data_IF_338348287022
#
_entry.id   IF_338348287022
#
_cell.length_a   1.000
_cell.length_b   1.000
_cell.length_c   1.000
_cell.angle_alpha   90.00
_cell.angle_beta   90.00
_cell.angle_gamma   90.00
#
_symmetry.space_group_name_H-M   'P 1'
#
loop_
_entity.id
_entity.type
_entity.pdbx_description
1 polymer ?
#
# COMPACT_ATOMS: atom_id res chain seq x y z
N UNK A 1 -13.11 7.03 4.31
CA UNK A 1 -12.51 5.87 4.94
C UNK A 1 -12.00 4.37 4.47
N UNK A 2 -10.80 4.31 4.84
CA UNK A 2 -10.17 2.93 4.10
C UNK A 2 -10.30 1.75 4.90
N UNK A 3 -10.95 1.37 4.46
CA UNK A 3 -11.76 -0.31 5.50
C UNK A 3 -11.11 -1.05 3.99
N UNK A 4 -10.42 -2.28 4.56
CA UNK A 4 -10.03 -3.46 3.86
C UNK A 4 -11.00 -4.81 3.77
N UNK A 5 -11.18 -5.00 2.70
CA UNK A 5 -12.58 -6.51 2.68
C UNK A 5 -11.20 -7.44 3.27
N UNK A 6 -12.47 -7.82 4.55
CA UNK A 6 -11.46 -9.36 4.97
C UNK A 6 -11.29 -10.53 4.08
N UNK A 7 -12.69 -10.55 3.04
CA UNK A 7 -12.27 -11.67 1.85
C UNK A 7 -10.85 -11.85 0.88
N UNK A 8 -10.64 -10.32 0.66
CA UNK A 8 -9.07 -9.82 0.27
C UNK A 8 -7.74 -11.08 0.74
N UNK A 9 -8.06 -11.21 2.20
CA UNK A 9 -6.84 -11.62 3.40
C UNK A 9 -6.99 -13.00 2.65
N UNK A 10 -8.38 -13.54 2.53
CA UNK A 10 -7.69 -15.20 2.44
C UNK A 10 -7.24 -15.64 0.99
N UNK A 11 -7.12 -14.60 0.02
CA UNK A 11 -6.24 -14.58 -1.31
C UNK A 11 -4.77 -14.30 -1.09
N UNK A 12 -4.84 -13.54 0.00
CA UNK A 12 -3.19 -13.67 0.70
C UNK A 12 -2.03 -15.00 0.74
N UNK A 13 -1.34 -14.86 0.13
CA UNK A 13 -0.39 -16.51 0.38
C UNK A 13 0.18 -16.15 1.47
N UNK A 14 0.42 -15.26 2.60
CA UNK A 14 1.21 -15.46 3.67
C UNK A 14 -0.27 -15.90 4.45
N UNK A 15 -1.43 -15.23 4.08
CA UNK A 15 -2.24 -15.63 4.97
C UNK A 15 -2.58 -17.12 5.12
N UNK A 16 -2.93 -17.58 3.82
CA UNK A 16 -3.22 -18.89 3.58
C UNK A 16 -1.93 -19.76 4.28
N UNK A 17 -0.83 -19.81 4.71
CA UNK A 17 0.85 -20.25 4.83
C UNK A 17 0.49 -20.49 6.24
N UNK A 18 -0.25 -19.10 6.94
CA UNK A 18 -0.84 -19.61 8.51
C UNK A 18 -1.95 -20.51 8.84
N UNK A 19 -2.37 -20.79 7.78
CA UNK A 19 -3.44 -22.18 7.96
C UNK A 19 -4.87 -21.35 8.07
N UNK A 20 -4.89 -19.94 8.05
CA UNK A 20 -6.23 -19.34 8.28
C UNK A 20 -6.93 -19.72 7.06
N UNK A 21 -8.17 -20.09 7.08
CA UNK A 21 -8.89 -20.63 5.80
C UNK A 21 -10.42 -20.25 6.10
N UNK A 22 -10.66 -19.55 7.33
CA UNK A 22 -12.40 -18.46 6.92
C UNK A 22 -11.87 -17.47 8.02
N UNK A 23 -13.22 -16.62 7.33
CA UNK A 23 -12.96 -14.76 7.95
C UNK A 23 -12.62 -14.98 9.35
N UNK A 24 -13.82 -15.86 10.09
CA UNK A 24 -14.42 -16.24 11.59
C UNK A 24 -12.88 -15.95 12.46
N UNK A 25 -12.25 -16.66 11.52
CA UNK A 25 -10.42 -16.71 12.35
C UNK A 25 -9.76 -15.17 12.45
N UNK A 26 -9.53 -14.44 11.49
CA UNK A 26 -9.69 -13.22 11.41
C UNK A 26 -10.39 -12.76 12.17
N UNK A 27 -11.60 -12.45 12.04
CA UNK A 27 -12.29 -11.94 13.51
C UNK A 27 -11.81 -11.77 14.88
N UNK A 28 -11.86 -13.36 14.76
CA UNK A 28 -11.39 -13.66 16.47
C UNK A 28 -10.40 -13.11 16.78
N UNK A 29 -8.95 -13.20 15.63
CA UNK A 29 -7.53 -12.65 15.90
C UNK A 29 -7.81 -10.88 15.98
N UNK A 30 -8.52 -10.59 15.24
CA UNK A 30 -8.52 -9.07 15.33
C UNK A 30 -9.35 -8.41 16.37
N UNK A 31 -10.08 -8.88 17.32
CA UNK A 31 -11.43 -8.46 17.98
C UNK A 31 -9.75 -8.65 19.62
N UNK A 32 -9.14 -9.43 19.37
CA UNK A 32 -7.94 -9.14 20.46
C UNK A 32 -6.65 -8.46 20.14
N UNK A 33 -6.51 -7.60 18.72
CA UNK A 33 -5.18 -7.17 18.84
C UNK A 33 -5.92 -5.13 18.95
N UNK A 34 -4.90 -4.59 19.77
CA UNK A 34 -5.01 -3.24 20.09
C UNK A 34 -4.95 -2.50 18.38
N UNK A 35 -4.50 -2.66 17.52
CA UNK A 35 -4.14 -1.31 16.55
C UNK A 35 -4.89 -1.69 15.29
N UNK A 36 -6.11 -2.91 15.32
CA UNK A 36 -6.78 -3.56 14.67
C UNK A 36 -8.18 -3.04 14.84
N UNK A 37 -9.33 -2.33 13.85
CA UNK A 37 -10.81 -2.66 14.24
C UNK A 37 -11.95 -3.01 13.10
N UNK A 38 -12.60 -3.16 13.17
CA UNK A 38 -13.49 -3.97 12.30
C UNK A 38 -14.34 -3.22 12.22
N UNK A 39 -15.26 -2.46 10.89
CA UNK A 39 -16.77 -2.12 10.92
C UNK A 39 -17.62 -2.60 11.64
N UNK A 40 -18.82 -2.46 11.76
CA UNK A 40 -19.77 -2.26 12.14
C UNK A 40 -20.54 -3.81 11.71
N UNK A 41 -20.37 -4.14 10.53
CA UNK A 41 -20.64 -5.69 9.46
C UNK A 41 -19.83 -6.87 9.76
N UNK A 42 -18.40 -6.37 10.50
CA UNK A 42 -17.57 -7.59 10.95
C UNK A 42 -17.00 -7.58 9.15
N UNK A 43 -17.16 -7.24 8.04
CA UNK A 43 -16.97 -7.77 7.00
C UNK A 43 -15.59 -6.90 6.16
N UNK A 44 -14.92 -5.98 6.91
CA UNK A 44 -13.48 -5.06 6.55
C UNK A 44 -13.19 -4.45 7.97
N UNK A 45 -12.10 -4.72 7.72
CA UNK A 45 -11.16 -3.90 9.07
C UNK A 45 -9.87 -2.78 8.22
N UNK A 46 -9.88 -2.11 9.49
CA UNK A 46 -8.82 -0.80 9.20
C UNK A 46 -7.48 -0.82 10.18
N UNK A 47 -6.40 -0.17 10.14
CA UNK A 47 -5.45 0.37 11.62
C UNK A 47 -6.30 1.24 12.14
N UNK A 48 -6.28 1.41 13.59
CA UNK A 48 -7.09 2.17 14.72
C UNK A 48 -6.02 3.57 14.53
N UNK A 49 -4.96 3.27 14.05
CA UNK A 49 -4.26 4.30 14.03
C UNK A 49 -3.26 4.64 12.74
N UNK A 50 -3.39 5.48 11.36
CA UNK A 50 -2.61 5.77 10.74
C UNK A 50 -1.45 6.35 10.95
N UNK A 51 -0.30 5.42 11.23
CA UNK A 51 1.00 6.33 11.19
C UNK A 51 1.11 7.74 10.41
N UNK A 52 1.18 8.34 10.05
CA UNK A 52 1.66 9.68 10.07
C UNK A 52 3.00 9.25 8.97
N UNK A 53 2.65 8.89 7.85
CA UNK A 53 3.76 9.01 6.92
C UNK A 53 4.53 9.87 6.35
N UNK A 54 5.88 9.76 6.44
CA UNK A 54 6.78 10.48 6.68
C UNK A 54 6.76 11.79 5.45
N UNK A 55 6.63 12.66 5.64
CA UNK A 55 5.95 13.46 4.88
C UNK A 55 7.24 14.40 4.08
N UNK A 56 6.75 13.79 2.67
CA UNK A 56 7.82 13.74 1.66
C UNK A 56 8.13 15.11 1.29
N UNK A 57 9.55 15.23 1.86
CA UNK A 57 10.43 16.72 1.44
C UNK A 57 11.48 16.67 0.18
N UNK A 58 10.60 17.05 -0.78
CA UNK A 58 11.02 17.09 -1.70
C UNK A 58 12.64 17.64 -1.68
N UNK A 59 13.64 17.07 -1.90
CA UNK A 59 14.97 17.48 -1.96
C UNK A 59 14.93 18.25 -3.26
N UNK A 60 14.86 19.36 -3.36
CA UNK A 60 14.85 20.05 -4.13
C UNK A 60 16.65 20.01 -5.00
N UNK A 61 16.64 19.25 -5.78
CA UNK A 61 17.94 18.37 -7.15
C UNK A 61 18.61 20.64 -7.11
N UNK A 62 19.32 20.87 -6.17
CA UNK A 62 20.14 21.92 -6.55
C UNK A 62 21.09 21.67 -7.93
N UNK A 63 20.43 22.69 -8.77
CA UNK A 63 21.19 22.84 -10.01
C UNK A 63 22.58 22.64 -10.07
N UNK A 64 23.51 21.57 -9.83
CA UNK A 64 24.11 21.34 -10.37
C UNK A 64 24.83 21.57 -11.85
N UNK A 65 25.39 22.46 -11.99
CA UNK A 65 25.81 23.21 -13.65
C UNK A 65 25.82 21.93 -14.67
N UNK A 66 24.51 21.98 -15.43
CA UNK A 66 24.87 20.83 -16.53
C UNK A 66 25.73 21.26 -17.56
N UNK A 67 26.83 21.12 -17.49
CA UNK A 67 27.48 20.56 -18.58
C UNK A 67 26.56 20.25 -19.96
N UNK A 68 26.51 21.05 -21.16
CA UNK A 68 25.41 20.55 -22.12
C UNK A 68 25.56 19.24 -22.47
N UNK A 69 24.83 18.08 -21.99
CA UNK A 69 24.42 16.99 -23.27
C UNK A 69 23.38 17.40 -24.22
N UNK A 70 23.75 16.40 -25.04
CA UNK A 70 22.83 16.82 -26.28
C UNK A 70 21.75 16.51 -25.57
N UNK A 71 20.85 16.78 -25.56
CA UNK A 71 19.22 16.39 -25.61
C UNK A 71 18.43 16.03 -26.87
N UNK A 72 19.07 14.71 -27.52
CA UNK A 72 18.72 14.21 -28.15
C UNK A 72 17.22 13.58 -28.16
N UNK A 73 15.48 13.83 -28.68
CA UNK A 73 14.94 13.31 -28.81
C UNK A 73 14.69 11.82 -28.79
N UNK A 74 14.64 10.67 -28.56
CA UNK A 74 14.42 9.11 -28.53
C UNK A 74 13.75 8.66 -29.91
N UNK A 75 12.36 9.84 -29.75
CA UNK A 75 11.79 9.30 -30.96
C UNK A 75 11.60 10.16 -32.15
N UNK A 76 12.93 10.89 -32.83
CA UNK A 76 13.31 11.66 -33.71
C UNK A 76 13.58 10.78 -35.09
N UNK A 77 13.84 9.42 -35.09
CA UNK A 77 13.84 8.62 -35.95
C UNK A 77 12.75 7.53 -36.76
N UNK A 78 11.53 7.97 -35.98
CA UNK A 78 10.27 7.13 -36.76
C UNK A 78 9.56 7.70 -37.25
N UNK A 79 10.46 8.07 -38.53
CA UNK A 79 9.90 8.14 -39.79
C UNK A 79 8.58 6.98 -40.55
N UNK A 80 7.92 7.66 -40.97
CA UNK A 80 6.65 6.82 -41.24
C UNK A 80 6.42 7.24 -42.87
#
# INVERSE_FOLDING_TARGET
EHFVKLNSFLNCNKVKKLGVTSIKQIIDAVENTENLELNSEKTALRLKTLETLPEFKPKKKLKSEEKPKENGNPYDNLEV
#
